data_IF_263007890587
#
_entry.id   IF_263007890587
#
_cell.length_a   1.000
_cell.length_b   1.000
_cell.length_c   1.000
_cell.angle_alpha   90.00
_cell.angle_beta   90.00
_cell.angle_gamma   90.00
#
_symmetry.space_group_name_H-M   'P 1'
#
loop_
_entity.id
_entity.type
_entity.pdbx_description
1 polymer ?
#
# COMPACT_ATOMS: atom_id res chain seq x y z
N UNK A 1 33.75 19.78 27.06
CA UNK A 1 35.15 18.52 26.27
C UNK A 1 34.12 17.57 26.21
N UNK A 2 33.16 17.13 27.05
CA UNK A 2 32.08 15.72 27.32
C UNK A 2 31.24 15.94 25.60
N UNK A 3 30.38 17.14 25.71
CA UNK A 3 30.02 16.87 24.32
C UNK A 3 30.31 16.92 23.32
N UNK A 4 31.71 17.23 22.80
CA UNK A 4 32.25 17.07 21.35
C UNK A 4 32.98 15.35 21.46
N UNK A 5 33.06 15.05 22.34
CA UNK A 5 33.43 13.70 22.79
C UNK A 5 32.25 12.73 22.50
N UNK A 6 31.14 12.66 23.11
CA UNK A 6 30.02 12.07 22.68
C UNK A 6 29.67 12.24 21.16
N UNK A 7 29.52 13.24 20.65
CA UNK A 7 28.88 13.66 19.23
C UNK A 7 30.02 12.99 18.08
N UNK A 8 31.19 13.14 18.78
CA UNK A 8 32.29 11.98 17.75
C UNK A 8 31.98 10.45 17.65
N UNK A 9 31.73 10.06 19.25
CA UNK A 9 31.60 8.49 19.12
C UNK A 9 30.17 8.38 18.77
N UNK A 10 29.03 9.50 18.64
CA UNK A 10 27.83 8.91 18.01
C UNK A 10 27.93 8.76 16.82
N UNK A 11 28.59 9.27 15.77
CA UNK A 11 29.01 9.66 14.64
C UNK A 11 29.76 8.52 14.11
N UNK A 12 30.61 8.14 14.71
CA UNK A 12 31.17 6.38 14.50
C UNK A 12 30.06 5.53 15.10
N UNK A 13 29.55 5.45 15.88
CA UNK A 13 28.17 4.30 15.59
C UNK A 13 27.35 4.61 14.85
N UNK A 14 27.39 5.46 13.97
CA UNK A 14 26.26 5.23 12.80
C UNK A 14 27.22 5.07 11.59
N UNK A 15 28.61 5.35 11.66
CA UNK A 15 29.39 4.58 10.48
C UNK A 15 29.77 6.15 9.58
N UNK A 16 29.71 7.12 10.22
CA UNK A 16 29.99 8.38 10.06
C UNK A 16 31.33 9.02 10.47
N UNK A 17 32.24 10.03 9.71
CA UNK A 17 33.65 9.82 9.95
C UNK A 17 33.26 10.87 11.07
N UNK A 18 34.37 11.21 12.27
CA UNK A 18 34.39 12.60 13.00
C UNK A 18 34.64 13.48 12.37
N UNK A 19 34.00 14.47 13.48
CA UNK A 19 34.82 16.24 12.83
C UNK A 19 36.30 16.11 13.06
N UNK A 20 36.32 17.01 11.43
CA UNK A 20 38.02 17.22 11.09
C UNK A 20 38.52 18.06 11.94
N UNK A 21 38.01 18.31 12.86
CA UNK A 21 38.76 19.57 14.11
C UNK A 21 38.94 18.15 15.67
N UNK A 22 38.88 16.98 15.49
CA UNK A 22 38.91 16.35 16.60
C UNK A 22 39.69 14.99 16.25
N UNK A 23 40.51 15.28 17.05
CA UNK A 23 41.66 13.55 16.76
C UNK A 23 41.30 12.18 17.27
N UNK A 24 41.11 11.21 16.55
CA UNK A 24 40.64 9.96 17.31
C UNK A 24 41.45 9.91 18.32
N UNK A 25 42.61 10.00 18.87
CA UNK A 25 43.80 9.35 19.80
C UNK A 25 43.03 10.25 20.87
N UNK A 26 42.56 11.59 20.80
CA UNK A 26 41.94 11.91 21.77
C UNK A 26 40.86 12.03 22.66
N UNK A 27 40.19 11.32 21.74
CA UNK A 27 39.01 10.79 21.74
C UNK A 27 38.87 9.25 22.33
N UNK A 28 39.94 8.35 22.22
CA UNK A 28 40.19 7.49 23.01
C UNK A 28 41.14 7.87 23.78
N UNK A 29 41.90 8.75 24.19
CA UNK A 29 42.38 8.75 25.52
C UNK A 29 41.42 9.22 26.35
N UNK A 30 40.46 10.79 26.00
CA UNK A 30 38.87 10.72 26.60
C UNK A 30 38.22 9.61 27.51
N UNK A 31 37.66 9.00 26.52
CA UNK A 31 37.32 7.79 26.88
C UNK A 31 37.38 6.79 27.66
N UNK A 32 39.06 6.37 27.83
CA UNK A 32 39.50 5.61 28.60
C UNK A 32 39.63 6.14 30.18
N UNK A 33 39.56 7.88 30.55
CA UNK A 33 39.95 8.41 31.03
C UNK A 33 38.31 8.87 32.28
N UNK A 34 37.20 8.93 31.41
CA UNK A 34 36.30 9.37 31.96
C UNK A 34 35.18 8.28 32.21
N UNK A 35 34.76 7.85 33.52
CA UNK A 35 33.87 7.39 33.37
C UNK A 35 32.06 7.63 32.94
N UNK A 36 31.50 8.92 33.12
CA UNK A 36 30.53 9.15 32.52
C UNK A 36 30.51 8.65 31.01
N UNK A 37 31.80 8.97 30.35
CA UNK A 37 31.69 8.93 28.75
C UNK A 37 31.73 7.57 28.12
N UNK A 38 32.21 6.58 29.55
CA UNK A 38 32.36 5.04 29.12
C UNK A 38 30.94 4.72 29.38
N UNK A 39 30.07 4.75 30.14
CA UNK A 39 28.52 4.65 30.84
C UNK A 39 27.67 4.59 29.79
N UNK A 40 27.46 6.23 28.87
CA UNK A 40 26.98 6.61 28.27
C UNK A 40 26.92 6.27 26.64
N UNK A 41 28.65 5.66 26.38
CA UNK A 41 28.73 4.77 25.30
C UNK A 41 28.73 3.53 25.33
N UNK A 42 28.63 2.78 26.58
CA UNK A 42 28.07 1.30 26.71
C UNK A 42 26.54 1.22 26.22
N UNK A 43 25.74 2.31 27.13
CA UNK A 43 24.35 2.52 26.83
C UNK A 43 23.79 2.43 25.37
N UNK A 44 24.68 3.06 24.97
CA UNK A 44 24.17 3.68 23.17
C UNK A 44 24.73 2.54 22.46
N UNK A 45 25.82 1.63 22.34
CA UNK A 45 26.03 0.84 22.28
C UNK A 45 25.22 -0.65 22.17
N UNK A 46 24.85 -0.29 23.39
CA UNK A 46 23.97 -1.74 23.63
C UNK A 46 22.31 -1.32 22.79
N UNK A 47 21.98 -0.24 23.05
CA UNK A 47 20.45 0.20 22.49
C UNK A 47 21.09 0.24 20.75
N UNK A 48 22.59 0.77 20.06
CA UNK A 48 22.42 0.32 19.07
C UNK A 48 22.51 -0.87 18.55
N UNK A 49 23.08 -1.76 19.11
CA UNK A 49 23.08 -3.25 18.78
C UNK A 49 21.58 -3.55 19.22
N UNK A 50 20.77 -3.68 19.92
CA UNK A 50 19.27 -4.22 19.91
C UNK A 50 18.63 -3.72 18.88
N UNK A 51 18.75 -2.27 18.52
CA UNK A 51 18.41 -1.67 17.25
C UNK A 51 18.73 -2.79 15.92
N UNK A 52 19.86 -2.69 15.97
CA UNK A 52 20.68 -3.31 14.71
C UNK A 52 20.40 -4.74 14.48
N UNK A 53 20.14 -5.76 15.50
CA UNK A 53 20.03 -7.09 15.61
C UNK A 53 18.21 -7.00 16.01
N UNK A 54 17.40 -5.92 16.25
CA UNK A 54 15.97 -6.23 16.45
C UNK A 54 15.33 -6.20 14.66
N UNK A 55 15.57 -7.59 14.09
CA UNK A 55 14.67 -8.22 12.83
C UNK A 55 13.76 -8.16 13.55
N UNK A 56 12.83 -7.26 12.87
CA UNK A 56 11.14 -7.64 13.74
C UNK A 56 11.18 -8.70 13.14
N UNK A 57 10.28 -9.60 13.95
CA UNK A 57 10.05 -11.24 14.28
C UNK A 57 9.46 -10.99 12.50
N UNK A 58 9.94 -11.91 11.41
CA UNK A 58 9.29 -11.69 10.58
C UNK A 58 8.89 -12.90 10.10
N UNK A 59 8.76 -13.93 11.44
CA UNK A 59 8.97 -15.77 11.19
C UNK A 59 7.75 -15.82 12.59
N UNK A 60 6.89 -16.22 11.79
CA UNK A 60 5.82 -17.18 12.59
C UNK A 60 4.39 -16.39 13.06
N UNK A 61 3.53 -16.48 11.94
CA UNK A 61 2.33 -16.91 12.58
C UNK A 61 2.15 -18.51 12.40
N UNK A 62 2.49 -18.59 14.10
CA UNK A 62 2.64 -19.85 14.56
C UNK A 62 1.18 -20.07 14.73
N UNK A 63 0.47 -21.22 14.35
CA UNK A 63 -0.93 -21.81 14.50
C UNK A 63 -1.15 -21.75 15.99
N UNK A 64 -0.98 -21.06 16.86
CA UNK A 64 -1.35 -21.26 18.38
C UNK A 64 -0.82 -20.37 19.09
N UNK A 65 -0.38 -19.23 19.01
CA UNK A 65 0.03 -18.19 19.36
C UNK A 65 -1.01 -16.98 20.17
N UNK A 66 -1.18 -16.50 21.46
CA UNK A 66 -2.48 -15.82 21.74
C UNK A 66 -2.27 -14.81 21.01
N UNK A 67 -3.58 -14.33 20.51
CA UNK A 67 -3.86 -12.95 19.40
C UNK A 67 -3.55 -11.71 20.82
N UNK A 68 -3.42 -11.86 22.13
CA UNK A 68 -2.73 -11.09 23.06
C UNK A 68 -2.17 -10.07 23.01
N UNK A 69 -0.79 -11.04 22.39
CA UNK A 69 0.59 -10.21 22.26
C UNK A 69 0.49 -8.87 21.37
N UNK A 70 -0.01 -9.07 19.71
CA UNK A 70 -0.08 -8.10 18.98
C UNK A 70 -0.82 -6.86 19.22
N UNK A 71 -2.11 -7.66 20.38
CA UNK A 71 -3.30 -6.54 20.13
C UNK A 71 -2.37 -5.51 21.60
N UNK A 72 -2.04 -6.43 22.25
CA UNK A 72 -1.70 -5.73 23.40
C UNK A 72 -0.78 -4.65 23.27
N UNK A 73 0.31 -5.19 22.49
CA UNK A 73 1.33 -4.11 21.70
C UNK A 73 0.36 -3.06 20.59
N UNK A 74 -0.16 -3.45 20.49
CA UNK A 74 -0.91 -2.26 19.07
C UNK A 74 -1.56 -1.38 20.19
N UNK A 75 -2.27 -1.81 21.24
CA UNK A 75 -2.91 -1.06 22.40
C UNK A 75 -1.79 0.17 23.23
N UNK A 76 -1.15 -0.85 23.67
CA UNK A 76 0.31 0.13 24.08
C UNK A 76 0.65 1.62 23.05
N UNK A 77 1.30 0.74 21.51
CA UNK A 77 1.37 1.60 21.06
C UNK A 77 0.24 2.77 20.70
N UNK A 78 -1.22 2.68 20.69
CA UNK A 78 -2.03 4.04 20.39
C UNK A 78 -2.02 4.63 22.01
N UNK A 79 -1.50 3.98 23.19
CA UNK A 79 -1.83 4.71 24.03
C UNK A 79 -0.13 5.79 23.94
N UNK A 80 0.61 5.45 23.71
CA UNK A 80 2.13 6.19 23.54
C UNK A 80 1.43 7.18 22.18
N UNK A 81 1.23 6.84 21.36
CA UNK A 81 0.59 7.82 20.15
C UNK A 81 -0.46 8.72 20.34
N UNK A 82 -1.29 8.50 21.84
CA UNK A 82 -2.32 9.59 21.89
C UNK A 82 -1.24 10.63 22.95
N UNK A 83 -0.42 10.18 23.84
CA UNK A 83 0.51 10.76 24.95
C UNK A 83 1.68 11.70 23.86
N UNK A 84 1.70 11.30 22.67
CA UNK A 84 2.85 11.98 21.90
C UNK A 84 1.93 12.27 20.38
N UNK A 85 1.12 13.33 20.00
CA UNK A 85 0.42 13.77 18.22
C UNK A 85 1.63 13.91 17.88
N UNK A 86 3.01 14.07 17.55
CA UNK A 86 3.50 14.51 16.94
C UNK A 86 4.36 13.53 16.17
N UNK A 87 4.45 12.33 16.80
CA UNK A 87 4.80 10.64 16.45
C UNK A 87 3.60 9.98 15.56
N UNK A 88 2.44 10.31 16.63
CA UNK A 88 0.95 9.53 15.85
C UNK A 88 0.54 9.72 14.23
N UNK A 89 1.25 11.60 13.85
CA UNK A 89 0.66 11.98 12.99
C UNK A 89 1.80 11.50 11.65
N UNK A 90 3.57 11.21 12.16
CA UNK A 90 4.27 10.50 11.21
C UNK A 90 3.94 8.98 11.50
N UNK A 91 3.53 8.10 11.70
CA UNK A 91 3.65 6.86 11.60
C UNK A 91 2.00 6.87 10.69
N UNK A 92 1.22 7.51 11.24
CA UNK A 92 0.13 7.61 10.46
C UNK A 92 0.46 7.71 9.09
N UNK A 93 0.72 8.87 8.85
CA UNK A 93 1.46 9.38 6.78
C UNK A 93 1.97 8.24 6.39
N UNK A 94 2.96 7.37 7.30
CA UNK A 94 3.28 5.75 6.74
C UNK A 94 2.59 4.65 6.50
N UNK A 95 1.77 4.67 7.32
CA UNK A 95 0.76 3.54 7.41
C UNK A 95 -0.02 3.50 6.86
N UNK A 96 -1.10 4.67 6.36
CA UNK A 96 -2.30 5.21 5.74
C UNK A 96 -2.18 4.53 4.32
N UNK A 97 -1.18 5.22 3.66
CA UNK A 97 -1.09 4.33 2.18
C UNK A 97 -1.18 2.87 1.78
N UNK A 98 -0.53 2.16 2.94
CA UNK A 98 -0.56 0.95 2.83
C UNK A 98 -2.03 0.34 3.15
N UNK A 99 -2.37 1.17 4.26
CA UNK A 99 -3.94 0.17 4.83
C UNK A 99 -5.29 0.70 3.75
N UNK A 100 -4.87 2.10 2.94
CA UNK A 100 -6.07 2.55 1.74
C UNK A 100 -6.10 1.67 0.73
N UNK A 101 -4.56 1.19 0.41
CA UNK A 101 -4.50 0.39 -0.80
C UNK A 101 -4.76 -1.65 -0.42
N UNK A 102 -4.54 -1.75 0.37
CA UNK A 102 -6.00 -3.01 1.30
C UNK A 102 -6.91 -2.72 1.00
N UNK A 103 -7.83 -1.49 1.83
CA UNK A 103 -9.15 -1.30 1.59
C UNK A 103 -9.66 -1.41 -0.36
N UNK A 104 -8.56 -1.30 -0.73
CA UNK A 104 -9.05 -0.61 -2.38
C UNK A 104 -8.94 -2.21 -3.05
N UNK A 105 -8.09 -3.02 -2.76
CA UNK A 105 -7.57 -4.23 -2.96
C UNK A 105 -9.02 -5.42 -2.89
N UNK A 106 -10.00 -4.97 -1.70
CA UNK A 106 -10.52 -5.41 -1.48
C UNK A 106 -11.93 -5.32 -2.03
N UNK A 107 -12.44 -4.18 -1.77
CA UNK A 107 -12.91 -3.24 -2.84
C UNK A 107 -13.33 -3.73 -4.39
N UNK A 108 -12.73 -3.98 -4.79
CA UNK A 108 -12.06 -4.29 -6.12
C UNK A 108 -12.67 -5.90 -5.98
N UNK A 109 -11.85 -6.89 -4.73
CA UNK A 109 -12.37 -8.37 -5.29
C UNK A 109 -13.92 -8.25 -4.68
N UNK A 110 -14.50 -7.31 -3.93
CA UNK A 110 -16.19 -7.54 -4.02
C UNK A 110 -16.81 -7.40 -5.14
N UNK A 111 -16.31 -6.52 -6.01
CA UNK A 111 -16.85 -5.97 -7.19
C UNK A 111 -16.53 -7.35 -7.98
N UNK A 112 -15.39 -7.66 -8.31
CA UNK A 112 -15.16 -9.22 -9.13
C UNK A 112 -16.71 -10.27 -8.66
N UNK A 113 -16.77 -10.26 -7.16
CA UNK A 113 -17.46 -11.38 -6.61
C UNK A 113 -19.17 -11.28 -6.75
N UNK A 114 -19.44 -9.94 -6.72
CA UNK A 114 -20.63 -9.49 -7.30
C UNK A 114 -21.00 -9.43 -8.50
N UNK A 115 -19.90 -9.31 -9.66
CA UNK A 115 -20.53 -9.52 -10.69
C UNK A 115 -20.01 -10.88 -11.57
N UNK A 116 -19.55 -11.89 -10.75
CA UNK A 116 -19.69 -13.51 -10.73
C UNK A 116 -20.79 -14.14 -10.37
N UNK A 117 -21.58 -13.53 -8.98
CA UNK A 117 -22.82 -13.96 -8.78
C UNK A 117 -24.06 -13.24 -9.95
N UNK A 118 -23.97 -12.08 -10.45
CA UNK A 118 -24.71 -11.95 -11.44
C UNK A 118 -24.43 -12.78 -12.51
N UNK A 119 -23.41 -13.20 -13.23
CA UNK A 119 -22.85 -14.23 -14.07
C UNK A 119 -24.04 -15.71 -13.79
N UNK A 120 -24.01 -15.87 -12.43
CA UNK A 120 -24.21 -17.61 -12.33
C UNK A 120 -26.42 -16.91 -11.90
N UNK A 121 -26.37 -15.52 -11.47
CA UNK A 121 -28.09 -15.38 -11.59
C UNK A 121 -28.37 -15.75 -13.11
N UNK A 122 -27.53 -14.60 -13.84
CA UNK A 122 -28.76 -14.68 -15.36
C UNK A 122 -28.14 -15.86 -15.92
N UNK A 123 -27.55 -16.99 -15.18
CA UNK A 123 -27.37 -18.29 -16.34
C UNK A 123 -28.38 -19.51 -15.53
N UNK A 124 -28.27 -19.31 -14.25
CA UNK A 124 -29.58 -19.88 -13.49
C UNK A 124 -31.69 -19.70 -13.03
N UNK A 125 -31.13 -17.92 -13.66
CA UNK A 125 -32.73 -17.43 -13.48
C UNK A 125 -33.42 -17.56 -14.94
N UNK A 126 -33.36 -18.93 -15.27
CA UNK A 126 -34.39 -18.94 -16.32
C UNK A 126 -35.75 -19.22 -15.63
N UNK A 127 -35.74 -18.27 -14.90
CA UNK A 127 -37.60 -18.13 -14.71
C UNK A 127 -38.03 -16.97 -13.41
N UNK A 128 -38.56 -16.36 -13.87
CA UNK A 128 -39.26 -15.13 -13.52
C UNK A 128 -39.15 -13.74 -13.69
N UNK A 129 -38.69 -13.73 -15.15
CA UNK A 129 -39.67 -12.31 -15.57
C UNK A 129 -40.14 -11.82 -16.74
N UNK A 130 -41.24 -12.09 -17.18
CA UNK A 130 -41.42 -12.03 -18.77
C UNK A 130 -41.91 -10.26 -18.56
N UNK A 131 -41.13 -9.89 -19.53
CA UNK A 131 -41.04 -8.22 -20.39
C UNK A 131 -41.42 -8.60 -22.00
N UNK A 132 -42.01 -8.49 -22.58
CA UNK A 132 -42.55 -8.47 -23.81
C UNK A 132 -41.55 -6.97 -24.58
N UNK A 133 -41.21 -7.23 -25.46
CA UNK A 133 -40.04 -6.95 -26.91
C UNK A 133 -40.04 -7.83 -27.47
N UNK A 134 -40.94 -7.56 -28.93
CA UNK A 134 -40.99 -8.38 -30.12
C UNK A 134 -40.13 -7.19 -31.12
N UNK A 135 -39.01 -7.96 -31.03
CA UNK A 135 -37.87 -7.70 -32.67
C UNK A 135 -36.98 -8.73 -32.47
N UNK A 136 -36.39 -9.24 -33.68
CA UNK A 136 -35.23 -9.87 -34.50
C UNK A 136 -33.95 -9.59 -33.68
N UNK A 137 -33.53 -9.86 -32.43
CA UNK A 137 -32.26 -9.29 -31.99
C UNK A 137 -31.44 -8.74 -31.08
N UNK A 138 -32.70 -8.58 -29.79
CA UNK A 138 -33.16 -7.61 -28.97
C UNK A 138 -32.21 -8.65 -27.61
N UNK A 139 -31.72 -8.14 -26.51
CA UNK A 139 -31.10 -8.73 -25.22
C UNK A 139 -32.47 -9.09 -24.28
N UNK A 140 -32.95 -10.43 -24.18
CA UNK A 140 -33.26 -11.58 -23.19
C UNK A 140 -33.78 -12.74 -24.04
N UNK A 141 -33.03 -13.93 -23.92
CA UNK A 141 -33.40 -14.98 -23.86
C UNK A 141 -32.40 -15.98 -24.80
N UNK A 142 -31.35 -16.16 -24.07
CA UNK A 142 -30.46 -17.14 -24.41
C UNK A 142 -30.71 -17.68 -22.55
N UNK A 143 -31.68 -18.25 -21.97
CA UNK A 143 -31.94 -18.74 -20.82
C UNK A 143 -32.20 -20.03 -20.50
N UNK A 144 -32.01 -20.52 -22.04
CA UNK A 144 -32.23 -22.21 -22.14
C UNK A 144 -31.27 -22.90 -23.12
N UNK A 145 -29.96 -22.10 -23.66
CA UNK A 145 -28.99 -22.69 -24.25
C UNK A 145 -27.57 -22.70 -23.53
N UNK A 146 -27.69 -24.28 -23.54
CA UNK A 146 -26.49 -25.08 -22.46
C UNK A 146 -24.98 -24.87 -22.26
N UNK A 147 -24.57 -24.11 -23.93
CA UNK A 147 -23.61 -23.43 -24.60
C UNK A 147 -23.12 -22.28 -23.76
N UNK A 148 -24.18 -21.44 -23.63
CA UNK A 148 -23.99 -20.60 -23.04
C UNK A 148 -23.78 -20.25 -21.60
N UNK A 149 -24.62 -21.14 -21.06
CA UNK A 149 -24.83 -21.28 -19.54
C UNK A 149 -23.48 -21.82 -19.18
N UNK A 150 -22.34 -22.54 -19.61
CA UNK A 150 -21.44 -22.94 -19.49
C UNK A 150 -20.24 -22.25 -19.40
N UNK A 151 -20.19 -21.22 -20.36
CA UNK A 151 -19.39 -20.35 -20.67
C UNK A 151 -19.70 -19.01 -19.61
N UNK A 152 -20.93 -19.16 -19.05
CA UNK A 152 -21.34 -18.29 -18.10
C UNK A 152 -20.13 -18.30 -16.62
N UNK A 153 -20.89 -20.03 -16.60
CA UNK A 153 -19.95 -20.64 -15.40
C UNK A 153 -18.59 -20.36 -15.56
N UNK A 154 -17.91 -20.82 -16.43
CA UNK A 154 -16.35 -20.59 -16.84
C UNK A 154 -15.82 -19.24 -16.51
N UNK A 155 -16.50 -18.20 -16.76
CA UNK A 155 -16.32 -16.60 -16.99
C UNK A 155 -16.10 -16.24 -15.57
N UNK A 156 -17.47 -16.85 -15.03
CA UNK A 156 -17.39 -16.57 -13.58
C UNK A 156 -16.69 -17.23 -12.66
N UNK A 157 -16.25 -18.83 -12.91
CA UNK A 157 -15.07 -19.37 -12.45
C UNK A 157 -13.54 -18.41 -12.16
N UNK A 158 -13.34 -17.59 -13.69
CA UNK A 158 -12.32 -17.16 -13.55
C UNK A 158 -12.14 -15.55 -12.94
N UNK A 159 -13.18 -15.05 -12.79
CA UNK A 159 -13.69 -13.28 -11.73
C UNK A 159 -13.30 -14.01 -10.74
N UNK A 160 -14.09 -15.25 -10.18
CA UNK A 160 -13.59 -15.28 -8.13
C UNK A 160 -12.43 -15.77 -8.15
N UNK A 161 -11.68 -16.74 -9.11
CA UNK A 161 -10.61 -16.72 -8.99
C UNK A 161 -9.34 -15.60 -8.83
N UNK A 162 -9.72 -14.64 -9.41
CA UNK A 162 -9.17 -13.06 -9.70
C UNK A 162 -9.20 -12.19 -8.27
N UNK A 163 -10.50 -12.68 -8.13
CA UNK A 163 -11.20 -11.80 -6.82
C UNK A 163 -10.18 -12.70 -5.53
N UNK A 164 -9.92 -13.46 -5.20
CA UNK A 164 -9.25 -14.66 -4.21
C UNK A 164 -7.73 -13.96 -4.20
N UNK A 165 -7.12 -14.08 -5.46
CA UNK A 165 -5.67 -13.40 -6.01
C UNK A 165 -5.74 -12.09 -5.70
N UNK A 166 -6.47 -11.19 -5.38
CA UNK A 166 -6.73 -9.81 -5.01
C UNK A 166 -6.76 -9.78 -3.60
N UNK A 167 -7.49 -10.92 -3.00
CA UNK A 167 -7.65 -10.81 -1.54
C UNK A 167 -6.33 -11.46 -0.84
N UNK A 168 -5.81 -12.14 -1.39
CA UNK A 168 -4.63 -12.94 -1.03
C UNK A 168 -3.31 -11.85 -1.15
N UNK A 169 -3.70 -10.57 -1.89
CA UNK A 169 -2.56 -9.67 -2.73
C UNK A 169 -2.87 -8.48 -1.24
N UNK A 170 -4.13 -8.67 -0.93
CA UNK A 170 -4.37 -7.59 0.00
C UNK A 170 -3.92 -8.29 1.65
N UNK A 171 -4.19 -9.64 1.96
CA UNK A 171 -3.50 -10.26 2.88
C UNK A 171 -2.12 -10.61 3.36
N UNK A 172 -1.36 -10.39 1.67
CA UNK A 172 0.06 -10.53 2.08
C UNK A 172 0.07 -9.32 0.96
N UNK A 173 0.92 -7.96 0.97
CA UNK A 173 0.98 -7.27 0.36
C UNK A 173 2.01 -7.56 -0.75
N UNK A 174 2.88 -8.65 0.09
CA UNK A 174 4.27 -9.44 -0.71
C UNK A 174 4.49 -9.66 -1.72
N UNK A 175 3.48 -10.18 -2.31
CA UNK A 175 2.80 -11.22 -3.28
C UNK A 175 2.18 -10.16 -4.83
N UNK A 176 1.37 -8.79 -3.95
CA UNK A 176 1.30 -8.06 -4.90
C UNK A 176 1.50 -7.98 -6.10
N UNK A 177 2.55 -7.73 -6.39
CA UNK A 177 3.51 -7.36 -7.20
C UNK A 177 3.64 -8.08 -8.52
N UNK A 178 3.76 -9.61 -7.78
CA UNK A 178 3.50 -10.68 -9.08
C UNK A 178 2.09 -11.28 -9.24
N UNK A 179 1.19 -10.63 -8.78
CA UNK A 179 -0.43 -10.67 -9.52
C UNK A 179 -0.58 -9.44 -10.66
N UNK A 180 0.39 -8.24 -11.02
CA UNK A 180 0.18 -7.25 -11.60
C UNK A 180 0.43 -7.78 -13.43
N UNK A 181 1.15 -8.61 -13.53
CA UNK A 181 1.22 -8.82 -15.07
C UNK A 181 0.12 -9.73 -15.70
N UNK A 182 -0.82 -10.30 -14.91
CA UNK A 182 -1.61 -10.86 -15.05
C UNK A 182 -3.22 -9.97 -15.25
N UNK A 183 -3.43 -9.18 -14.02
CA UNK A 183 -4.55 -8.10 -14.44
C UNK A 183 -4.15 -7.29 -15.55
N UNK A 184 -3.02 -6.66 -15.99
CA UNK A 184 -2.44 -5.97 -16.85
C UNK A 184 -2.42 -6.42 -18.05
N UNK A 185 -2.28 -8.39 -18.09
CA UNK A 185 -2.36 -8.74 -19.38
C UNK A 185 -4.04 -8.55 -19.67
N UNK A 186 -4.71 -9.17 -18.83
CA UNK A 186 -5.61 -8.94 -18.85
C UNK A 186 -6.95 -7.74 -19.17
N UNK A 187 -6.02 -6.81 -18.96
CA UNK A 187 -6.62 -5.51 -19.20
C UNK A 187 -6.35 -5.12 -20.81
N UNK A 188 -4.78 -5.26 -20.94
CA UNK A 188 -4.69 -5.27 -22.40
C UNK A 188 -5.28 -5.89 -23.60
N UNK A 189 -5.26 -7.45 -23.32
CA UNK A 189 -6.09 -8.18 -24.32
C UNK A 189 -7.72 -7.86 -24.41
N UNK A 190 -8.33 -7.57 -23.52
CA UNK A 190 -9.71 -7.50 -23.30
C UNK A 190 -9.94 -5.72 -24.03
N UNK A 191 -8.82 -4.75 -23.49
CA UNK A 191 -8.90 -3.23 -24.45
C UNK A 191 -8.80 -3.47 -25.78
N UNK A 192 -8.19 -4.41 -26.49
CA UNK A 192 -7.60 -4.92 -27.68
C UNK A 192 -8.87 -5.35 -28.40
N UNK A 193 -9.29 -6.21 -27.96
CA UNK A 193 -10.75 -6.97 -28.26
C UNK A 193 -11.89 -6.39 -27.77
N UNK A 194 -11.75 -5.19 -27.48
CA UNK A 194 -13.18 -4.09 -27.36
C UNK A 194 -12.89 -3.40 -28.53
N UNK A 195 -11.63 -2.70 -28.64
CA UNK A 195 -11.29 -2.08 -30.11
C UNK A 195 -11.17 -2.95 -31.17
N UNK A 196 -11.32 -3.97 -31.61
CA UNK A 196 -11.48 -4.93 -32.54
C UNK A 196 -13.05 -4.86 -32.93
N UNK A 197 -14.10 -5.31 -31.63
CA UNK A 197 -15.29 -5.24 -31.68
C UNK A 197 -16.16 -3.96 -32.49
N UNK A 198 -15.41 -3.13 -31.58
CA UNK A 198 -15.83 -1.56 -32.21
C UNK A 198 -15.55 -1.28 -33.81
N UNK A 199 -14.20 -1.57 -34.12
CA UNK A 199 -14.23 -1.53 -35.67
C UNK A 199 -14.85 -2.18 -36.12
N UNK A 200 -15.14 -3.35 -36.11
CA UNK A 200 -15.79 -4.69 -37.27
C UNK A 200 -17.56 -4.12 -37.26
N UNK A 201 -17.43 -3.34 -35.99
CA UNK A 201 -19.20 -3.28 -35.93
C UNK A 201 -20.20 -4.68 -35.56
N UNK A 202 -19.32 -5.33 -34.98
CA UNK A 202 -19.78 -6.81 -34.32
C UNK A 202 -21.09 -6.04 -33.12
N UNK A 203 -20.71 -5.19 -32.44
CA UNK A 203 -21.46 -4.51 -31.13
C UNK A 203 -22.23 -3.56 -32.24
N UNK A 204 -23.35 -4.30 -32.42
CA UNK A 204 -24.14 -3.06 -33.30
C UNK A 204 -24.54 -1.61 -32.45
N UNK A 205 -23.94 -0.66 -33.33
CA UNK A 205 -23.62 1.02 -32.87
C UNK A 205 -24.02 1.81 -31.49
N UNK A 206 -24.01 0.57 -30.64
CA UNK A 206 -24.35 0.90 -29.06
C UNK A 206 -23.34 0.78 -28.47
N UNK A 207 -23.20 1.61 -27.37
CA UNK A 207 -21.69 1.72 -25.93
C UNK A 207 -22.62 0.57 -25.40
N UNK A 208 -21.73 -1.12 -25.57
CA UNK A 208 -22.07 -1.77 -24.43
C UNK A 208 -21.52 -1.16 -23.00
N UNK A 209 -21.99 -0.38 -21.94
CA UNK A 209 -21.66 -0.08 -21.09
C UNK A 209 -21.18 -1.39 -19.88
N UNK A 210 -21.75 -2.67 -20.50
CA UNK A 210 -20.85 -3.97 -20.02
C UNK A 210 -19.94 -4.46 -20.05
N UNK A 211 -19.31 -4.15 -20.89
CA UNK A 211 -18.49 -4.35 -21.66
C UNK A 211 -16.92 -3.41 -21.08
N UNK A 212 -17.79 -1.46 -21.31
CA UNK A 212 -16.46 -0.70 -20.68
C UNK A 212 -16.46 -0.84 -19.16
N UNK A 213 -17.88 -1.05 -18.32
CA UNK A 213 -17.62 -1.40 -16.86
C UNK A 213 -16.76 -2.14 -16.54
N UNK A 214 -16.09 -3.53 -17.23
CA UNK A 214 -15.57 -5.04 -17.04
C UNK A 214 -13.93 -4.66 -17.49
N UNK A 215 -13.78 -3.44 -18.74
CA UNK A 215 -12.54 -3.08 -19.10
C UNK A 215 -11.79 -2.05 -17.49
N UNK A 216 -12.74 -1.34 -17.18
CA UNK A 216 -12.45 -0.42 -15.96
C UNK A 216 -12.20 -0.94 -14.98
N UNK A 217 -13.01 -1.97 -14.45
CA UNK A 217 -12.29 -2.88 -13.16
C UNK A 217 -11.17 -3.81 -13.18
N UNK A 218 -11.18 -4.23 -14.54
CA UNK A 218 -9.60 -4.46 -14.64
C UNK A 218 -8.26 -3.68 -14.42
N UNK A 219 -8.62 -1.67 -15.02
CA UNK A 219 -7.78 -0.92 -14.83
C UNK A 219 -7.41 -0.63 -13.41
N UNK A 220 -8.94 -0.92 -12.54
CA UNK A 220 -9.22 -0.83 -11.13
C UNK A 220 -8.17 -1.56 -10.15
N UNK A 221 -8.14 -2.79 -10.73
CA UNK A 221 -7.27 -3.97 -10.29
C UNK A 221 -5.76 -3.20 -10.71
N UNK A 222 -6.01 -3.03 -11.90
CA UNK A 222 -4.32 -2.55 -11.95
C UNK A 222 -3.43 -1.60 -11.20
N UNK A 223 -4.28 -0.14 -11.33
CA UNK A 223 -4.28 0.44 -10.24
C UNK A 223 -3.58 -0.02 -8.75
N UNK A 224 -5.19 -0.39 -7.89
CA UNK A 224 -4.47 -1.02 -6.54
C UNK A 224 -3.59 -1.79 -6.59
N UNK A 225 -2.97 -2.94 -6.97
CA UNK A 225 -2.06 -3.41 -7.54
C UNK A 225 -0.76 -2.03 -7.41
N UNK A 226 -0.49 -1.69 -8.17
CA UNK A 226 0.48 -0.48 -8.50
C UNK A 226 0.38 0.32 -7.05
N UNK A 227 -0.73 0.77 -6.36
CA UNK A 227 -0.66 1.48 -5.15
C UNK A 227 -0.04 0.65 -4.12
N UNK A 228 -0.38 -1.18 -4.11
CA UNK A 228 0.37 -1.34 -2.85
C UNK A 228 1.82 -1.29 -3.06
N UNK A 229 2.17 -1.50 -4.19
CA UNK A 229 3.97 -1.56 -4.58
C UNK A 229 4.36 0.03 -4.28
N UNK A 230 3.52 0.74 -4.70
CA UNK A 230 4.16 2.42 -4.50
C UNK A 230 4.30 2.41 -2.90
N UNK A 231 3.17 2.04 -2.05
CA UNK A 231 2.79 2.29 -0.49
C UNK A 231 4.26 1.06 -0.05
N UNK A 232 4.91 -0.08 -0.30
CA UNK A 232 5.73 -0.65 0.14
C UNK A 232 7.15 -0.40 -0.50
N UNK A 233 7.28 0.35 -1.29
CA UNK A 233 8.37 0.63 -1.47
C UNK A 233 8.77 2.41 -1.00
N UNK A 234 8.19 2.58 0.13
CA UNK A 234 7.45 4.47 0.33
C UNK A 234 7.80 5.33 -0.83
N UNK A 235 7.40 4.78 -2.01
CA UNK A 235 8.06 6.01 -2.88
C UNK A 235 6.74 6.75 -3.34
N UNK A 236 5.60 6.88 -2.13
CA UNK A 236 4.15 7.70 -2.43
C UNK A 236 4.92 8.81 -1.70
N UNK A 237 5.84 9.12 -0.52
CA UNK A 237 6.46 9.85 -0.04
C UNK A 237 7.23 11.26 -1.28
N UNK A 238 8.21 10.60 -2.11
CA UNK A 238 9.00 11.52 -2.62
C UNK A 238 8.19 11.71 -4.16
N UNK A 239 7.74 10.90 -4.88
CA UNK A 239 6.47 11.09 -5.58
C UNK A 239 5.17 12.05 -5.28
N UNK A 240 4.67 12.56 -4.05
CA UNK A 240 4.23 13.64 -3.48
C UNK A 240 4.96 14.67 -3.68
N UNK A 241 6.25 14.44 -3.23
CA UNK A 241 7.11 15.70 -3.44
C UNK A 241 7.43 15.95 -4.75
N UNK A 242 7.93 15.36 -5.86
CA UNK A 242 8.18 15.91 -6.78
C UNK A 242 7.13 15.95 -7.63
N UNK A 243 5.59 15.27 -7.40
CA UNK A 243 4.32 16.47 -8.18
C UNK A 243 4.09 17.98 -7.71
N UNK A 244 4.43 17.76 -6.19
CA UNK A 244 4.51 19.24 -5.54
C UNK A 244 5.37 20.20 -6.15
N UNK A 245 6.33 19.33 -6.33
CA UNK A 245 7.79 20.95 -7.10
C UNK A 245 7.39 20.92 -8.44
N UNK A 246 6.09 20.05 -9.30
CA UNK A 246 5.92 20.03 -10.89
C UNK A 246 4.62 21.09 -10.93
N UNK A 247 3.51 20.94 -9.52
CA UNK A 247 2.48 22.13 -9.17
C UNK A 247 3.01 23.42 -9.06
N UNK A 248 3.96 23.97 -8.85
CA UNK A 248 4.71 24.65 -8.84
C UNK A 248 4.08 25.59 -7.72
N UNK A 249 3.75 24.91 -6.75
CA UNK A 249 3.28 25.70 -5.32
C UNK A 249 4.55 26.43 -4.85
N UNK A 250 4.63 27.72 -4.48
CA UNK A 250 6.25 27.89 -4.61
C UNK A 250 5.99 27.62 -2.84
N UNK A 251 7.02 27.07 -2.44
CA UNK A 251 7.55 26.94 -0.75
C UNK A 251 7.82 28.71 -0.24
N UNK A 252 6.77 29.38 0.35
CA UNK A 252 6.89 30.58 0.47
C UNK A 252 7.66 30.40 1.80
N UNK A 253 9.24 30.68 1.94
CA UNK A 253 9.56 31.40 3.09
C UNK A 253 9.41 32.50 3.97
N UNK A 254 7.96 32.36 3.61
CA UNK A 254 7.30 33.89 4.56
C UNK A 254 7.64 33.42 6.19
N UNK A 255 7.50 33.82 7.03
CA UNK A 255 7.46 34.17 8.45
C UNK A 255 6.45 33.20 8.93
N UNK A 256 5.51 33.31 7.96
CA UNK A 256 3.70 32.59 8.89
C UNK A 256 4.33 30.89 8.28
N UNK A 257 4.92 30.83 7.38
CA UNK A 257 5.28 29.35 6.97
C UNK A 257 6.13 28.53 7.70
N UNK A 258 7.02 29.74 8.35
CA UNK A 258 8.17 29.04 9.48
C UNK A 258 7.58 28.76 10.66
N UNK A 259 6.16 29.80 10.85
CA UNK A 259 5.54 29.41 12.13
C UNK A 259 4.96 28.19 12.13
N UNK A 260 3.89 28.24 11.22
CA UNK A 260 3.54 26.38 10.55
C UNK A 260 4.58 25.55 10.51
N UNK A 261 5.30 25.27 9.87
CA UNK A 261 5.98 23.98 10.00
C UNK A 261 7.12 24.13 10.24
N UNK A 262 7.85 24.84 10.99
CA UNK A 262 9.52 24.90 11.67
C UNK A 262 8.64 23.99 12.92
N UNK A 263 9.50 23.20 13.83
CA UNK A 263 9.24 23.08 14.91
C UNK A 263 10.05 23.26 16.01
N UNK A 264 10.83 24.49 15.56
CA UNK A 264 12.12 25.48 16.31
C UNK A 264 11.01 26.54 16.53
N UNK A 265 11.61 27.19 18.31
CA UNK A 265 10.76 27.66 18.73
C UNK A 265 11.88 28.60 18.87
N UNK A 266 11.89 30.59 19.03
CA UNK A 266 13.01 30.92 19.52
C UNK A 266 12.63 30.89 20.86
N UNK A 267 13.50 30.31 21.87
CA UNK A 267 13.40 29.72 23.21
C UNK A 267 12.88 28.47 23.69
N UNK A 268 13.28 27.66 22.89
CA UNK A 268 13.04 26.27 23.50
C UNK A 268 14.64 25.65 23.44
N UNK A 269 14.90 26.07 24.55
CA UNK A 269 16.01 25.42 25.67
C UNK A 269 16.93 23.90 25.26
N UNK A 270 17.52 23.83 25.24
CA UNK A 270 18.35 22.69 25.18
C UNK A 270 18.46 21.63 26.07
#
# INVERSE_FOLDING_TARGET
MHAVVRSALSARLDGETAPSDVDDDMIDAHLSACEDCREWFAAASDLNRRLRMSVAPSDGVAPGGPAGDARALAESMLRVADETPRLSHRLRNRSLPLVLSRVALVAVAVCYIVWSLLLLTGAAGGGAESVDGTGPGGAVGNAGDPDVASLSVDAAAVRLALAAGLLWGAARPRSAPGLFPVFLALWGFGAGFATRDIVLGVLGGGTDLTLIAGLLLHLAACAALVSVWLSRNHAVAPLRQSLRGLSARPVSYSPDDVRSNSSWRPGDDR
#
